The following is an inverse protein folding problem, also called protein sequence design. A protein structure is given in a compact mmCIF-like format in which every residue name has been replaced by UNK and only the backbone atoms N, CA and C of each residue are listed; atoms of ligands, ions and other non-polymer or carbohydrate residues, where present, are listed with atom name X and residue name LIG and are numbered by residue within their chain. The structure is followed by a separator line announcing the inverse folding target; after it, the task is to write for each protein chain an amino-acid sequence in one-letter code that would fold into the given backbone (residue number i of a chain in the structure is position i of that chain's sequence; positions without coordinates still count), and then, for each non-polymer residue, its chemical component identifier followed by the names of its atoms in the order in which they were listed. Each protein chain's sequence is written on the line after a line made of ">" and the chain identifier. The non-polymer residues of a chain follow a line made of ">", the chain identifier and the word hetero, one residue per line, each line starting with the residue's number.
data_IF_847197739307
#
_entry.id   IF_847197739307
#
_cell.length_a   1.000
_cell.length_b   1.000
_cell.length_c   1.000
_cell.angle_alpha   90.00
_cell.angle_beta   90.00
_cell.angle_gamma   90.00
#
_symmetry.space_group_name_H-M   'P 1'
#
loop_
_entity.id
_entity.type
_entity.pdbx_description
1 polymer ?
#
# COMPACT_ATOMS: atom_id res chain seq x y z
N UNK A 1 -23.98 23.16 -1.74
CA UNK A 1 -22.71 24.03 -2.29
C UNK A 1 -23.34 25.23 -2.50
N UNK A 2 -23.10 26.45 -1.29
CA UNK A 2 -23.35 28.23 -2.01
C UNK A 2 -22.59 28.30 -2.12
N UNK A 3 -22.27 29.10 -3.65
CA UNK A 3 -20.93 29.73 -3.97
C UNK A 3 -21.11 31.21 -3.12
N UNK A 4 -20.13 31.44 -1.48
CA UNK A 4 -19.91 32.70 -1.39
C UNK A 4 -17.87 32.72 -2.20
N UNK A 5 -18.41 34.02 -2.65
CA UNK A 5 -16.99 34.35 -3.10
C UNK A 5 -16.12 33.77 -2.20
N UNK A 6 -14.51 33.66 -1.84
CA UNK A 6 -13.63 33.48 -1.45
C UNK A 6 -12.93 34.73 -1.13
N UNK A 7 -12.16 34.99 0.44
CA UNK A 7 -11.76 36.30 0.59
C UNK A 7 -10.69 36.83 -0.34
N UNK A 8 -11.04 38.29 -0.61
CA UNK A 8 -10.56 38.68 -1.24
C UNK A 8 -9.43 38.81 -1.55
N UNK A 9 -8.31 39.46 -2.12
CA UNK A 9 -6.79 40.44 -1.83
C UNK A 9 -6.65 41.05 -0.64
N UNK A 10 -7.68 42.07 -0.76
CA UNK A 10 -7.35 43.35 0.48
C UNK A 10 -7.57 42.62 1.99
N UNK A 11 -8.55 41.85 2.02
CA UNK A 11 -8.74 41.09 3.18
C UNK A 11 -7.90 39.98 3.86
N UNK A 12 -7.05 39.07 2.62
CA UNK A 12 -6.15 38.69 3.09
C UNK A 12 -4.52 39.48 3.28
N UNK A 13 -4.65 40.38 2.36
CA UNK A 13 -3.35 41.42 2.71
C UNK A 13 -3.35 41.69 4.30
N UNK A 14 -4.39 42.14 4.78
CA UNK A 14 -4.93 42.48 5.74
C UNK A 14 -4.71 41.41 7.07
N UNK A 15 -5.11 40.25 6.38
CA UNK A 15 -3.73 38.94 7.77
C UNK A 15 -2.52 38.90 7.40
N UNK A 16 -1.99 38.96 6.55
CA UNK A 16 -0.66 39.35 6.03
C UNK A 16 0.15 40.70 7.55
N UNK A 17 -0.67 41.57 6.91
CA UNK A 17 -0.07 42.73 7.52
C UNK A 17 0.00 42.23 9.40
N UNK A 18 -1.14 41.37 9.47
CA UNK A 18 -0.82 41.48 11.21
C UNK A 18 0.10 39.79 11.57
N UNK A 19 0.05 39.07 10.66
CA UNK A 19 0.77 37.77 10.97
C UNK A 19 1.92 37.77 11.02
N UNK A 20 2.54 38.26 9.16
CA UNK A 20 3.96 37.85 8.76
C UNK A 20 4.60 38.70 9.20
N UNK A 21 6.10 38.02 9.76
CA UNK A 21 7.54 38.41 10.63
C UNK A 21 8.27 39.88 9.77
N UNK A 22 7.75 40.26 8.79
CA UNK A 22 8.39 41.10 7.90
C UNK A 22 7.04 41.87 6.84
N UNK A 23 7.29 43.33 6.11
CA UNK A 23 6.67 43.41 5.13
C UNK A 23 6.66 42.84 3.86
N UNK A 24 5.15 42.19 3.76
CA UNK A 24 4.65 41.72 2.74
C UNK A 24 3.85 42.37 1.78
N UNK A 25 4.02 42.18 0.41
CA UNK A 25 2.61 42.70 -0.35
C UNK A 25 2.15 41.50 -1.14
N UNK A 26 0.88 40.96 -1.47
CA UNK A 26 0.47 40.32 -2.16
C UNK A 26 -0.11 40.94 -3.29
N UNK A 27 -0.03 39.88 -4.45
CA UNK A 27 -0.52 40.26 -5.88
C UNK A 27 -0.66 38.97 -6.56
N UNK A 28 -1.95 39.39 -7.43
CA UNK A 28 -1.90 38.09 -8.36
C UNK A 28 -3.01 36.84 -7.78
N UNK A 29 -3.85 37.29 -6.93
CA UNK A 29 -5.29 36.69 -6.36
C UNK A 29 -5.67 35.44 -7.43
N UNK A 30 -4.97 33.99 -7.56
CA UNK A 30 -5.55 32.81 -7.85
C UNK A 30 -7.00 32.28 -8.10
N UNK A 31 -6.98 32.33 -6.80
CA UNK A 31 -7.89 31.38 -6.24
C UNK A 31 -8.04 31.60 -4.65
N UNK A 32 -9.38 31.73 -3.88
CA UNK A 32 -9.50 32.01 -2.65
C UNK A 32 -10.90 31.17 -2.43
N UNK A 33 -11.01 30.51 -1.27
CA UNK A 33 -12.57 29.87 -0.86
C UNK A 33 -12.26 29.87 0.66
N UNK A 34 -13.93 29.84 1.16
CA UNK A 34 -13.84 29.43 2.60
C UNK A 34 -14.11 27.84 2.93
N UNK A 35 -13.67 27.18 3.54
CA UNK A 35 -13.95 26.05 3.91
C UNK A 35 -14.78 25.88 5.35
N UNK A 36 -15.41 25.25 5.77
CA UNK A 36 -15.76 25.10 7.07
C UNK A 36 -15.54 23.71 7.92
N UNK A 37 -14.81 23.80 9.07
CA UNK A 37 -14.08 22.43 9.54
C UNK A 37 -15.26 21.69 10.14
N UNK A 38 -15.55 20.41 9.63
CA UNK A 38 -16.00 19.27 9.91
C UNK A 38 -15.22 17.95 10.06
N UNK A 39 -15.58 17.52 11.10
CA UNK A 39 -15.07 15.87 11.31
C UNK A 39 -16.18 14.41 11.37
N UNK A 40 -16.60 14.43 10.10
CA UNK A 40 -17.17 12.84 10.24
C UNK A 40 -16.66 11.84 9.05
N UNK A 41 -17.00 10.74 9.72
CA UNK A 41 -16.67 9.30 9.41
C UNK A 41 -17.56 8.39 8.81
N UNK A 42 -18.30 7.72 7.88
CA UNK A 42 -19.09 6.70 7.63
C UNK A 42 -19.38 5.72 8.53
N UNK A 43 -20.54 5.23 9.19
CA UNK A 43 -20.25 3.88 9.38
C UNK A 43 -19.99 2.90 9.02
N UNK A 44 -20.31 2.56 7.42
CA UNK A 44 -19.72 1.19 6.72
C UNK A 44 -19.29 2.20 5.15
N UNK A 45 -18.02 1.84 4.77
CA UNK A 45 -17.70 2.18 3.40
C UNK A 45 -18.23 1.09 2.34
N UNK A 46 -19.16 0.34 2.61
CA UNK A 46 -19.61 -0.06 1.41
C UNK A 46 -21.24 -1.01 2.16
N UNK A 47 -22.03 -1.27 1.18
CA UNK A 47 -22.59 -2.08 1.60
C UNK A 47 -23.39 -2.71 0.49
N UNK A 48 -23.51 -3.74 0.17
CA UNK A 48 -24.32 -4.58 -0.71
C UNK A 48 -23.15 -4.16 -2.04
N UNK A 49 -23.51 -3.53 -3.07
CA UNK A 49 -22.85 -2.93 -4.33
C UNK A 49 -23.07 -1.73 -4.24
N UNK A 50 -23.07 -0.82 -3.57
CA UNK A 50 -22.69 0.37 -3.00
C UNK A 50 -21.34 0.96 -2.48
N UNK A 51 -20.75 1.96 -2.90
CA UNK A 51 -19.41 1.96 -2.28
C UNK A 51 -19.02 3.29 -1.99
N UNK A 52 -18.23 3.97 -1.04
CA UNK A 52 -17.86 5.93 -0.64
C UNK A 52 -16.54 5.24 -0.66
N UNK A 53 -15.72 6.31 -1.20
CA UNK A 53 -14.46 7.16 -0.74
C UNK A 53 -13.94 7.88 -0.81
N UNK A 54 -13.18 8.97 -0.15
CA UNK A 54 -12.48 10.05 -0.33
C UNK A 54 -13.53 11.05 0.40
N UNK A 55 -13.75 11.97 0.36
CA UNK A 55 -14.69 13.11 1.16
C UNK A 55 -16.23 12.40 1.42
N UNK A 56 -16.49 11.62 0.65
CA UNK A 56 -17.63 10.75 0.49
C UNK A 56 -17.81 9.81 2.27
N UNK A 57 -16.59 9.11 2.21
CA UNK A 57 -16.85 8.06 3.56
C UNK A 57 -16.06 9.00 4.45
N UNK A 58 -15.02 10.11 4.53
CA UNK A 58 -14.14 10.80 5.57
C UNK A 58 -13.99 12.47 5.39
N UNK A 59 -14.28 13.05 6.58
CA UNK A 59 -13.44 14.32 6.25
C UNK A 59 -13.36 14.85 7.47
N UNK A 60 -12.33 15.45 7.38
CA UNK A 60 -11.58 16.04 8.15
C UNK A 60 -10.88 17.78 7.76
N UNK A 61 -10.24 18.21 9.03
CA UNK A 61 -9.53 19.53 8.59
C UNK A 61 -8.27 19.29 7.49
N UNK A 62 -7.77 20.58 7.04
CA UNK A 62 -6.87 20.53 5.76
C UNK A 62 -5.49 20.27 6.35
N UNK A 63 -5.48 20.03 7.74
CA UNK A 63 -3.74 20.18 8.55
C UNK A 63 -3.31 18.48 7.99
N UNK A 64 -2.38 18.72 7.70
CA UNK A 64 -1.80 17.97 7.01
C UNK A 64 -1.37 17.30 5.98
N UNK A 65 -2.52 18.20 4.89
CA UNK A 65 -3.16 17.89 3.70
C UNK A 65 -3.76 16.11 3.10
N UNK A 66 -4.25 15.95 4.21
CA UNK A 66 -4.45 14.21 4.09
C UNK A 66 -5.41 13.51 2.93
N UNK A 67 -6.50 15.04 2.95
CA UNK A 67 -7.50 14.04 2.32
C UNK A 67 -7.54 13.81 0.80
N UNK A 68 -7.29 14.13 0.02
CA UNK A 68 -6.64 13.57 -1.42
C UNK A 68 -5.57 12.28 -1.33
N UNK A 69 -4.89 12.36 -0.71
CA UNK A 69 -3.96 11.29 -0.45
C UNK A 69 -4.82 10.09 -0.30
N UNK A 70 -5.97 10.17 1.07
CA UNK A 70 -6.36 8.93 1.65
C UNK A 70 -7.40 8.74 0.53
N UNK A 71 -8.18 9.51 -0.11
CA UNK A 71 -9.37 9.59 -0.90
C UNK A 71 -8.64 8.29 -2.53
N UNK A 72 -7.57 8.79 -2.64
CA UNK A 72 -6.69 8.08 -3.75
C UNK A 72 -6.25 6.79 -3.12
N UNK A 73 -6.13 6.71 -2.13
CA UNK A 73 -5.64 5.24 -1.36
C UNK A 73 -6.65 4.55 -1.47
N UNK A 74 -7.88 4.89 -1.01
CA UNK A 74 -9.26 4.29 -0.76
C UNK A 74 -9.79 3.68 -2.22
N UNK A 75 -9.76 4.73 -3.30
CA UNK A 75 -10.01 4.26 -4.70
C UNK A 75 -9.07 2.85 -5.24
N UNK A 76 -7.81 3.32 -4.92
CA UNK A 76 -6.99 2.23 -5.28
C UNK A 76 -6.73 1.05 -4.55
N UNK A 77 -7.42 1.03 -3.58
CA UNK A 77 -7.41 -0.25 -2.91
C UNK A 77 -9.11 -0.97 -2.97
N UNK A 78 -10.34 -0.40 -3.19
CA UNK A 78 -11.48 -0.78 -3.74
C UNK A 78 -11.00 -1.34 -5.19
N UNK A 79 -9.81 -0.69 -6.15
CA UNK A 79 -10.11 -0.99 -7.46
C UNK A 79 -10.18 -2.08 -7.92
N UNK A 80 -8.75 -2.61 -7.70
CA UNK A 80 -8.38 -3.48 -8.35
C UNK A 80 -9.47 -5.37 -7.73
N UNK A 81 -9.95 -5.25 -6.41
CA UNK A 81 -11.17 -5.80 -5.73
C UNK A 81 -12.15 -5.71 -6.07
N UNK A 82 -13.01 -4.91 -6.55
CA UNK A 82 -13.84 -4.83 -7.85
C UNK A 82 -13.70 -5.86 -9.33
N UNK A 83 -12.78 -4.80 -9.64
CA UNK A 83 -12.02 -5.23 -10.69
C UNK A 83 -12.11 -7.28 -10.95
N UNK A 84 -11.23 -7.76 -9.61
CA UNK A 84 -11.30 -9.28 -9.70
C UNK A 84 -13.58 -9.86 -9.48
N UNK A 85 -13.45 -9.36 -8.83
CA UNK A 85 -15.02 -9.71 -8.61
C UNK A 85 -16.13 -9.65 -9.30
N UNK A 86 -15.56 -8.61 -10.23
CA UNK A 86 -16.51 -8.34 -11.57
C UNK A 86 -16.16 -9.42 -12.58
N UNK A 87 -15.09 -9.55 -12.52
CA UNK A 87 -14.37 -10.88 -13.76
C UNK A 87 -14.49 -12.12 -13.25
N UNK A 88 -15.40 -12.67 -12.05
CA UNK A 88 -15.77 -13.72 -11.55
C UNK A 88 -14.40 -14.27 -11.10
N UNK A 89 -13.15 -14.32 -10.50
CA UNK A 89 -11.99 -14.03 -10.51
C UNK A 89 -11.35 -14.26 -8.96
N UNK A 90 -13.03 -13.47 -8.27
CA UNK A 90 -13.13 -13.32 -6.71
C UNK A 90 -14.26 -13.32 -6.41
N UNK A 91 -14.43 -13.97 -4.83
CA UNK A 91 -15.79 -13.88 -4.26
C UNK A 91 -16.07 -12.45 -3.68
N UNK A 92 -17.48 -12.17 -3.74
CA UNK A 92 -18.00 -10.74 -2.58
C UNK A 92 -17.74 -10.56 -1.83
N UNK A 93 -17.01 -11.75 -0.86
CA UNK A 93 -16.34 -11.32 0.15
C UNK A 93 -14.94 -10.59 0.12
N UNK A 94 -14.72 -10.93 -1.13
CA UNK A 94 -13.23 -9.66 -0.95
C UNK A 94 -13.33 -8.25 -1.20
N UNK A 95 -14.88 -7.41 -1.25
CA UNK A 95 -15.24 -6.40 -0.86
C UNK A 95 -15.37 -6.03 0.17
N UNK A 96 -15.78 -6.69 1.24
CA UNK A 96 -16.09 -6.42 2.93
C UNK A 96 -14.23 -6.35 3.26
N UNK A 97 -13.65 -6.81 2.78
CA UNK A 97 -12.44 -6.17 2.90
C UNK A 97 -12.28 -4.35 2.79
N UNK A 98 -12.45 -4.06 2.17
CA UNK A 98 -12.29 -3.14 1.67
C UNK A 98 -13.09 -2.21 3.41
N UNK A 99 -13.94 -2.06 3.52
CA UNK A 99 -14.22 -1.57 4.79
C UNK A 99 -13.21 -1.81 6.14
N UNK A 100 -13.04 -3.69 6.12
CA UNK A 100 -11.99 -3.86 7.55
C UNK A 100 -11.01 -2.89 7.40
N UNK A 101 -10.29 -2.84 5.54
CA UNK A 101 -8.72 -2.15 5.67
C UNK A 101 -8.72 -0.53 5.88
N UNK A 102 -9.79 0.14 5.34
CA UNK A 102 -10.37 1.24 4.68
C UNK A 102 -11.09 2.17 5.68
N UNK A 103 -11.70 1.87 6.45
CA UNK A 103 -12.19 2.54 7.42
C UNK A 103 -11.92 2.76 8.58
N UNK A 104 -10.85 1.65 9.20
CA UNK A 104 -9.54 1.91 10.62
C UNK A 104 -8.86 2.98 9.87
N UNK A 105 -8.65 3.30 8.47
CA UNK A 105 -7.32 4.33 8.16
C UNK A 105 -7.62 5.74 8.28
N UNK A 106 -9.30 6.09 7.85
CA UNK A 106 -10.22 6.88 7.66
C UNK A 106 -10.30 7.36 8.98
N UNK A 107 -10.31 6.66 10.03
CA UNK A 107 -10.85 6.89 11.41
C UNK A 107 -9.87 7.67 12.15
N UNK A 108 -8.48 6.36 12.00
CA UNK A 108 -6.90 7.21 12.15
C UNK A 108 -6.87 8.49 11.68
N UNK A 109 -6.92 8.94 10.65
CA UNK A 109 -6.57 9.57 9.89
C UNK A 109 -7.72 11.16 10.19
N UNK A 110 -8.69 11.04 10.74
CA UNK A 110 -9.29 11.79 11.19
C UNK A 110 -9.26 12.55 12.61
N UNK A 111 -9.26 11.44 13.44
CA UNK A 111 -8.83 11.52 15.31
C UNK A 111 -7.54 12.28 14.78
N UNK A 112 -6.55 11.92 13.97
CA UNK A 112 -5.04 12.58 14.28
C UNK A 112 -5.20 14.32 13.64
N UNK A 113 -5.88 14.36 12.57
CA UNK A 113 -5.93 16.02 11.96
C UNK A 113 -6.83 16.15 12.94
N UNK A 114 -7.98 16.10 14.23
CA UNK A 114 -7.96 17.03 14.60
C UNK A 114 -7.48 17.44 16.08
N UNK A 115 -6.43 16.16 16.59
CA UNK A 115 -5.63 16.77 17.45
C UNK A 115 -4.06 18.17 16.94
N UNK A 116 -4.51 17.20 16.01
CA UNK A 116 -3.51 18.71 15.15
C UNK A 116 -3.89 19.94 14.92
N UNK A 117 -5.12 20.12 14.58
CA UNK A 117 -6.33 21.21 14.42
C UNK A 117 -6.44 21.93 15.74
N UNK A 118 -5.98 21.21 17.53
CA UNK A 118 -6.31 21.64 18.35
C UNK A 118 -5.39 21.78 19.06
N UNK A 119 -4.43 21.04 18.92
CA UNK A 119 -2.91 20.87 19.78
C UNK A 119 -1.91 21.59 19.33
N UNK A 120 -1.85 21.83 17.67
CA UNK A 120 -0.32 21.85 17.03
C UNK A 120 -0.10 20.51 16.38
N UNK A 121 1.13 20.48 15.90
CA UNK A 121 1.13 19.28 14.96
C UNK A 121 2.85 18.64 15.97
N UNK A 122 3.28 19.30 16.55
CA UNK A 122 4.24 18.87 17.77
C UNK A 122 3.40 18.26 19.05
N UNK A 123 2.31 17.92 19.02
CA UNK A 123 1.70 17.19 19.95
C UNK A 123 1.80 15.72 19.80
N UNK A 124 2.28 15.12 18.84
CA UNK A 124 3.09 13.88 18.68
C UNK A 124 4.17 13.68 19.09
N UNK A 125 4.52 12.31 19.72
CA UNK A 125 5.91 12.57 20.37
C UNK A 125 7.10 11.66 19.61
N UNK A 126 6.29 11.55 18.59
CA UNK A 126 6.95 10.72 17.19
C UNK A 126 8.20 11.35 17.35
N UNK A 127 9.50 10.14 16.97
CA UNK A 127 10.86 11.24 15.89
C UNK A 127 10.75 11.86 14.57
N UNK A 128 10.94 12.88 13.93
CA UNK A 128 10.88 13.91 13.16
C UNK A 128 10.16 12.39 11.80
N UNK A 129 11.20 11.91 11.79
CA UNK A 129 10.96 10.87 10.45
C UNK A 129 9.79 10.12 10.79
N UNK A 130 9.55 9.30 11.57
CA UNK A 130 8.15 8.79 11.56
C UNK A 130 7.00 9.75 11.54
N UNK A 131 7.25 10.57 12.16
CA UNK A 131 6.27 11.99 11.35
C UNK A 131 6.22 12.12 10.19
N UNK A 132 7.19 12.41 9.38
CA UNK A 132 7.23 12.64 7.72
C UNK A 132 6.38 11.50 7.46
N UNK A 133 7.00 10.25 7.49
CA UNK A 133 6.38 9.20 6.68
C UNK A 133 4.85 8.69 7.25
N UNK A 134 4.49 9.18 8.78
CA UNK A 134 2.68 9.33 8.86
C UNK A 134 2.14 10.00 8.03
N UNK A 135 2.55 11.26 7.98
CA UNK A 135 2.07 12.27 6.72
C UNK A 135 2.04 12.17 5.70
N UNK A 136 3.12 11.71 5.05
CA UNK A 136 3.17 10.84 3.56
C UNK A 136 1.58 10.26 3.22
N UNK A 137 1.31 8.94 4.56
CA UNK A 137 0.56 8.10 4.67
C UNK A 137 1.33 6.90 4.18
N UNK A 138 2.64 6.63 4.35
CA UNK A 138 3.39 6.05 3.81
C UNK A 138 3.76 4.22 5.06
N UNK A 139 3.27 4.84 6.07
CA UNK A 139 3.20 3.82 7.00
C UNK A 139 1.55 3.06 7.45
N UNK A 140 0.81 3.53 6.54
CA UNK A 140 -0.50 2.40 6.13
C UNK A 140 -0.36 1.19 6.05
N UNK A 141 -1.27 0.49 6.93
CA UNK A 141 -0.65 -1.21 7.06
C UNK A 141 -1.54 -1.88 7.22
N UNK A 142 -2.08 -3.03 7.18
CA UNK A 142 -3.28 -3.98 7.13
C UNK A 142 -2.79 -5.05 8.26
N UNK A 143 -1.88 -5.47 8.85
CA UNK A 143 -1.46 -6.47 9.29
C UNK A 143 -2.31 -7.70 10.23
N UNK A 144 -3.42 -6.55 10.66
CA UNK A 144 -4.45 -7.31 11.24
C UNK A 144 -5.97 -7.27 10.36
N UNK A 145 -5.94 -7.12 9.45
CA UNK A 145 -6.67 -7.13 8.27
C UNK A 145 -7.15 -8.43 7.43
N UNK A 146 -8.08 -9.20 6.70
CA UNK A 146 -8.63 -9.79 6.71
C UNK A 146 -7.97 -10.62 5.31
N UNK A 147 -6.87 -10.09 4.59
CA UNK A 147 -6.32 -9.83 3.71
C UNK A 147 -4.46 -10.59 3.96
N UNK A 148 -4.38 -10.33 5.29
CA UNK A 148 -2.84 -10.77 5.98
C UNK A 148 -2.47 -12.23 6.47
N UNK A 149 -1.84 -12.74 5.72
CA UNK A 149 -1.56 -14.06 5.86
C UNK A 149 -0.54 -13.98 6.91
N UNK A 150 -0.62 -15.13 7.47
CA UNK A 150 0.34 -15.21 8.42
C UNK A 150 1.58 -14.89 8.62
N UNK A 151 2.52 -14.20 9.72
CA UNK A 151 3.23 -13.87 9.50
C UNK A 151 4.68 -14.81 9.83
N UNK A 152 5.82 -14.30 9.16
CA UNK A 152 6.96 -15.64 9.04
C UNK A 152 7.84 -14.89 8.63
N UNK A 153 9.41 -15.01 9.70
CA UNK A 153 10.33 -14.60 10.00
C UNK A 153 10.91 -13.95 10.99
N UNK A 154 11.72 -12.77 10.79
CA UNK A 154 11.92 -11.69 11.55
C UNK A 154 10.59 -10.72 12.29
N UNK A 155 10.86 -10.55 13.51
CA UNK A 155 9.51 -9.59 13.93
C UNK A 155 9.49 -8.57 13.31
N UNK A 156 10.97 -7.90 13.02
CA UNK A 156 11.34 -6.30 12.22
C UNK A 156 11.19 -6.52 11.11
N UNK A 157 11.12 -7.70 10.05
CA UNK A 157 11.16 -7.62 8.33
C UNK A 157 9.68 -7.48 8.43
N UNK A 158 9.46 -6.74 7.33
CA UNK A 158 8.17 -6.74 6.49
C UNK A 158 7.08 -7.61 6.34
N UNK A 159 5.73 -7.48 6.62
CA UNK A 159 5.04 -8.64 7.20
C UNK A 159 3.64 -8.82 6.24
N UNK A 160 2.88 -9.89 6.22
CA UNK A 160 1.08 -9.15 5.54
C UNK A 160 0.52 -8.61 6.10
N UNK A 161 0.31 -7.49 4.93
CA UNK A 161 -0.66 -6.57 5.12
C UNK A 161 0.10 -4.92 5.40
N UNK A 162 1.96 -5.38 5.27
CA UNK A 162 2.34 -3.75 5.72
C UNK A 162 2.49 -3.58 4.05
N UNK A 163 2.59 -1.99 3.57
CA UNK A 163 3.46 -2.06 2.34
C UNK A 163 4.43 -2.36 2.14
N UNK A 164 4.57 -2.86 0.68
CA UNK A 164 6.20 -3.94 0.03
C UNK A 164 7.31 -2.59 0.18
N UNK A 165 8.33 -2.62 0.86
CA UNK A 165 9.27 -1.76 0.72
C UNK A 165 10.07 -1.48 -0.58
N UNK A 166 10.60 -0.35 -0.49
CA UNK A 166 11.56 -0.09 -1.96
C UNK A 166 12.40 -0.54 -1.54
N UNK A 167 13.13 -0.73 -3.02
CA UNK A 167 14.76 -0.90 -2.84
C UNK A 167 15.28 -0.49 -3.91
N UNK A 168 16.45 -0.20 -3.96
CA UNK A 168 16.94 1.11 -5.49
C UNK A 168 18.28 0.21 -5.87
N UNK A 169 18.56 -1.23 -5.74
CA UNK A 169 19.81 -2.05 -6.03
C UNK A 169 19.40 -2.87 -6.57
N UNK A 170 18.65 -3.39 -7.19
CA UNK A 170 18.13 -4.40 -8.20
C UNK A 170 18.88 -4.70 -9.84
N UNK A 171 19.46 -5.41 -10.21
CA UNK A 171 20.22 -5.70 -11.10
C UNK A 171 19.49 -7.02 -12.11
N UNK A 172 20.04 -6.48 -13.46
CA UNK A 172 19.91 -7.44 -14.96
C UNK A 172 20.93 -7.57 -15.79
N UNK A 173 21.26 -8.75 -16.04
CA UNK A 173 22.59 -8.74 -16.59
C UNK A 173 22.81 -7.77 -17.90
N UNK A 174 22.07 -7.07 -18.44
CA UNK A 174 22.03 -6.18 -19.44
C UNK A 174 21.72 -4.97 -18.85
N UNK A 175 20.81 -4.44 -18.12
CA UNK A 175 20.67 -2.57 -17.68
C UNK A 175 22.23 -2.55 -16.81
N UNK A 176 21.90 -1.25 -17.61
CA UNK A 176 23.24 -0.78 -17.46
C UNK A 176 23.04 -0.18 -15.76
N UNK A 177 21.66 0.54 -15.60
CA UNK A 177 22.06 1.41 -14.28
C UNK A 177 20.97 0.33 -13.36
N UNK A 178 20.84 0.46 -12.28
CA UNK A 178 20.16 -0.27 -10.66
C UNK A 178 18.29 0.35 -11.23
N UNK A 179 17.78 -0.92 -10.73
CA UNK A 179 16.66 -0.97 -10.69
C UNK A 179 15.78 -0.62 -9.10
N UNK A 180 14.75 0.08 -8.83
CA UNK A 180 14.05 0.00 -7.95
C UNK A 180 13.22 -1.29 -7.91
N UNK A 181 12.70 -1.52 -6.96
CA UNK A 181 11.55 -2.53 -6.74
C UNK A 181 10.55 -2.43 -7.13
N UNK A 182 9.88 -1.25 -6.79
CA UNK A 182 8.47 -0.33 -7.47
C UNK A 182 8.39 0.00 -9.08
N UNK A 183 9.47 0.24 -9.51
CA UNK A 183 9.88 -0.22 -11.19
C UNK A 183 9.62 -1.69 -11.59
N UNK A 184 10.25 -2.64 -10.60
CA UNK A 184 10.31 -4.33 -11.22
C UNK A 184 8.39 -4.36 -10.83
N UNK A 185 7.33 -3.55 -9.86
CA UNK A 185 6.02 -3.98 -9.63
C UNK A 185 5.27 -2.81 -10.64
N UNK A 186 5.82 -2.14 -11.05
CA UNK A 186 4.70 -1.24 -11.63
C UNK A 186 3.94 -1.35 -12.64
N UNK A 187 4.57 -2.58 -13.87
CA UNK A 187 4.12 -2.67 -14.92
C UNK A 187 2.69 -4.04 -14.92
N UNK A 188 2.83 -4.51 -13.47
CA UNK A 188 2.34 -5.62 -13.25
C UNK A 188 0.53 -5.57 -12.46
N UNK A 189 -0.26 -5.41 -13.18
CA UNK A 189 -1.36 -4.90 -12.40
C UNK A 189 -2.34 -6.41 -11.52
N UNK A 190 -1.51 -7.46 -11.82
CA UNK A 190 -1.94 -8.22 -11.33
C UNK A 190 -1.41 -8.25 -9.49
N UNK A 191 -1.37 -9.68 -9.06
CA UNK A 191 -0.54 -10.06 -7.99
C UNK A 191 0.65 -10.40 -8.45
N UNK A 192 2.06 -10.03 -7.62
CA UNK A 192 3.10 -10.46 -7.97
C UNK A 192 3.97 -11.85 -7.09
N UNK A 193 4.34 -12.82 -7.00
CA UNK A 193 4.92 -13.25 -6.32
C UNK A 193 6.54 -12.87 -6.53
N UNK A 194 7.27 -12.17 -5.64
CA UNK A 194 8.53 -12.49 -5.43
C UNK A 194 9.56 -13.54 -4.77
N UNK A 195 10.10 -14.39 -5.54
CA UNK A 195 10.45 -15.29 -4.94
C UNK A 195 12.16 -15.17 -4.69
N UNK A 196 12.91 -14.72 -3.52
CA UNK A 196 14.51 -14.70 -2.92
C UNK A 196 14.94 -15.61 -2.75
N UNK A 197 16.38 -16.00 -3.30
CA UNK A 197 17.00 -16.97 -2.81
C UNK A 197 18.66 -17.13 -3.66
N UNK A 198 19.85 -18.06 -3.09
CA UNK A 198 20.83 -18.08 -4.10
C UNK A 198 20.49 -18.72 -5.01
N UNK A 199 19.89 -19.91 -5.09
CA UNK A 199 19.91 -21.18 -5.42
C UNK A 199 19.34 -21.03 -6.62
N UNK A 200 19.38 -20.82 -8.20
CA UNK A 200 18.21 -20.78 -9.22
C UNK A 200 17.99 -22.21 -9.36
N UNK A 201 18.24 -23.26 -9.35
CA UNK A 201 17.70 -24.73 -9.06
C UNK A 201 16.17 -24.56 -8.10
N UNK A 202 16.74 -23.74 -7.22
CA UNK A 202 15.70 -24.00 -5.72
C UNK A 202 14.47 -22.52 -6.52
N UNK A 203 14.65 -21.84 -6.84
CA UNK A 203 14.14 -20.60 -7.49
C UNK A 203 13.04 -21.31 -8.72
N UNK A 204 14.00 -21.74 -9.39
CA UNK A 204 13.08 -22.57 -10.48
C UNK A 204 11.69 -23.15 -10.36
N UNK A 205 12.05 -24.54 -9.30
CA UNK A 205 11.30 -24.92 -8.98
C UNK A 205 10.22 -24.02 -8.16
N UNK A 206 10.32 -22.94 -7.37
CA UNK A 206 9.59 -22.23 -6.70
C UNK A 206 8.73 -21.53 -7.85
N UNK A 207 9.24 -21.13 -8.84
CA UNK A 207 8.22 -20.50 -9.68
C UNK A 207 7.55 -21.36 -10.53
N UNK A 208 7.68 -22.74 -10.96
CA UNK A 208 6.82 -23.71 -11.04
C UNK A 208 6.03 -24.22 -10.28
N UNK A 209 6.09 -24.31 -9.20
CA UNK A 209 4.79 -24.68 -8.17
C UNK A 209 4.06 -23.37 -7.92
N UNK A 210 4.67 -21.96 -8.23
CA UNK A 210 3.79 -20.83 -8.15
C UNK A 210 2.90 -20.88 -9.43
N UNK A 211 3.30 -21.23 -10.41
CA UNK A 211 2.50 -21.20 -11.54
C UNK A 211 1.19 -22.03 -11.45
N UNK A 212 2.01 -23.00 -10.96
CA UNK A 212 1.04 -24.54 -10.94
C UNK A 212 -0.23 -23.91 -9.93
N UNK A 213 0.01 -23.62 -8.33
CA UNK A 213 -0.59 -22.94 -7.24
C UNK A 213 -1.95 -21.89 -8.22
N UNK A 214 -0.92 -20.96 -8.92
CA UNK A 214 -2.16 -20.29 -9.55
C UNK A 214 -3.17 -20.55 -10.59
N UNK A 215 -2.80 -21.29 -11.26
CA UNK A 215 -3.51 -21.76 -12.35
C UNK A 215 -3.93 -20.85 -13.11
N UNK A 216 -5.24 -20.59 -14.03
CA UNK A 216 -5.92 -19.42 -14.29
C UNK A 216 -6.94 -18.90 -13.71
N UNK A 217 -6.66 -19.11 -12.43
CA UNK A 217 -7.67 -18.19 -10.64
C UNK A 217 -6.97 -16.91 -10.61
N UNK A 218 -5.82 -16.86 -10.56
CA UNK A 218 -5.39 -15.50 -9.63
C UNK A 218 -4.35 -14.80 -11.12
N UNK A 219 -4.65 -13.72 -11.63
CA UNK A 219 -3.41 -13.07 -12.05
C UNK A 219 -2.28 -12.84 -11.44
N UNK A 220 -1.37 -13.94 -11.41
CA UNK A 220 -0.14 -13.79 -10.90
C UNK A 220 1.09 -13.99 -11.65
N UNK A 221 1.91 -12.56 -11.61
CA UNK A 221 2.57 -12.77 -12.20
C UNK A 221 4.16 -13.53 -11.47
N UNK A 222 5.17 -14.07 -11.75
CA UNK A 222 6.15 -14.23 -10.92
C UNK A 222 7.22 -13.71 -11.02
N UNK A 223 8.39 -13.28 -10.03
CA UNK A 223 9.61 -12.54 -10.09
C UNK A 223 10.45 -13.36 -9.27
N UNK A 224 11.79 -13.64 -9.36
CA UNK A 224 12.95 -13.86 -8.95
C UNK A 224 13.60 -13.10 -8.60
N UNK A 225 14.19 -12.75 -7.31
CA UNK A 225 15.66 -12.21 -7.11
C UNK A 225 16.53 -12.84 -6.41
N UNK A 226 17.65 -13.03 -6.89
CA UNK A 226 18.75 -13.87 -7.01
C UNK A 226 19.62 -12.98 -6.23
N UNK A 227 19.80 -13.48 -4.49
CA UNK A 227 21.01 -13.25 -3.79
C UNK A 227 22.34 -12.22 -4.17
N UNK A 228 22.67 -11.83 -3.53
CA UNK A 228 23.68 -11.14 -3.69
C UNK A 228 25.30 -12.68 -3.56
N UNK A 229 24.76 -13.50 -3.21
CA UNK A 229 25.79 -14.80 -2.99
C UNK A 229 25.05 -16.11 -3.97
N UNK A 230 24.39 -15.51 -5.02
CA UNK A 230 24.23 -16.59 -6.51
C UNK A 230 24.88 -16.40 -6.99
N UNK A 231 25.36 -17.02 -8.21
CA UNK A 231 26.40 -17.44 -8.63
C UNK A 231 26.36 -16.69 -10.01
N UNK A 232 27.06 -15.94 -10.51
CA UNK A 232 26.98 -14.50 -11.56
C UNK A 232 26.31 -14.72 -12.61
N UNK A 233 25.91 -16.11 -13.33
CA UNK A 233 25.09 -16.86 -14.43
C UNK A 233 23.75 -16.86 -14.38
N UNK A 234 23.09 -16.98 -13.09
CA UNK A 234 22.20 -18.06 -12.72
C UNK A 234 20.61 -17.17 -13.28
N UNK A 235 20.89 -15.91 -13.11
CA UNK A 235 19.55 -15.51 -14.38
C UNK A 235 18.55 -16.36 -15.09
N UNK A 236 19.46 -16.78 -16.18
CA UNK A 236 18.38 -17.28 -17.49
C UNK A 236 18.36 -18.54 -17.07
N UNK A 237 18.74 -19.33 -15.77
CA UNK A 237 17.95 -20.91 -15.48
C UNK A 237 16.89 -20.54 -14.54
N UNK A 238 16.28 -19.80 -13.87
CA UNK A 238 14.98 -19.37 -13.34
C UNK A 238 13.71 -19.39 -13.49
N UNK A 239 14.10 -19.12 -15.05
CA UNK A 239 12.19 -19.51 -15.90
C UNK A 239 11.48 -18.64 -16.07
N UNK A 240 11.79 -17.63 -15.58
CA UNK A 240 10.97 -16.38 -14.55
C UNK A 240 11.56 -15.00 -14.67
N UNK A 241 10.97 -13.74 -15.27
CA UNK A 241 11.85 -12.11 -15.01
C UNK A 241 12.71 -12.61 -13.68
N UNK A 242 14.04 -12.22 -13.50
CA UNK A 242 14.77 -12.11 -12.49
C UNK A 242 15.88 -11.43 -12.44
N UNK A 243 15.97 -10.92 -11.27
CA UNK A 243 17.08 -9.96 -10.95
C UNK A 243 18.05 -10.06 -9.75
N UNK A 244 18.75 -9.47 -9.47
CA UNK A 244 19.89 -9.62 -8.92
C UNK A 244 19.88 -8.36 -8.11
N UNK A 245 19.88 -8.87 -6.32
CA UNK A 245 20.11 -7.98 -5.54
C UNK A 245 21.65 -7.41 -5.24
N UNK A 246 22.15 -6.98 -5.99
CA UNK A 246 24.02 -7.51 -5.74
C UNK A 246 24.63 -6.26 -4.71
N UNK A 247 23.47 -5.41 -4.54
CA UNK A 247 23.87 -4.22 -3.43
C UNK A 247 23.17 -4.89 -1.77
N UNK A 248 22.64 -5.82 -2.27
CA UNK A 248 22.09 -6.35 -0.65
C UNK A 248 21.14 -5.78 -0.24
N UNK A 249 20.75 -4.78 -0.92
CA UNK A 249 19.75 -3.86 -0.14
C UNK A 249 18.32 -4.44 -0.07
N UNK A 250 17.83 -5.57 -1.05
CA UNK A 250 16.87 -6.00 -0.94
C UNK A 250 16.71 -6.78 0.26
N UNK A 251 17.84 -7.67 0.63
CA UNK A 251 18.05 -8.58 1.58
C UNK A 251 17.90 -7.68 3.06
N UNK A 252 18.59 -6.47 3.22
CA UNK A 252 18.95 -5.50 4.07
C UNK A 252 17.36 -4.94 4.89
N UNK A 253 16.33 -4.70 3.78
CA UNK A 253 14.82 -4.06 4.25
C UNK A 253 13.94 -5.95 4.42
N UNK A 254 13.89 -6.30 3.65
CA UNK A 254 13.06 -6.91 3.67
C UNK A 254 13.49 -8.45 4.32
N UNK A 255 14.52 -8.72 4.74
CA UNK A 255 15.11 -9.42 6.06
C UNK A 255 14.78 -10.87 5.91
N UNK A 256 14.96 -11.38 4.52
CA UNK A 256 14.98 -13.26 4.40
C UNK A 256 15.39 -13.95 5.38
N UNK A 257 14.13 -14.90 5.21
CA UNK A 257 14.60 -16.07 6.43
C UNK A 257 15.16 -16.84 5.52
N UNK A 258 16.19 -17.48 5.32
CA UNK A 258 16.93 -18.24 3.94
C UNK A 258 16.22 -18.09 2.41
N UNK A 259 15.71 -18.96 2.00
CA UNK A 259 14.98 -18.63 0.86
C UNK A 259 13.63 -18.38 1.31
N UNK A 260 13.12 -16.98 0.95
CA UNK A 260 11.71 -16.64 0.62
C UNK A 260 10.91 -16.37 0.07
N UNK A 261 9.70 -16.53 -0.21
CA UNK A 261 8.55 -16.09 -1.03
C UNK A 261 7.78 -14.85 -0.22
N UNK A 262 7.02 -13.91 -1.16
CA UNK A 262 6.45 -12.76 -0.64
C UNK A 262 5.23 -12.98 -1.88
N UNK A 263 4.37 -12.78 -1.67
CA UNK A 263 3.20 -12.18 -2.02
C UNK A 263 2.68 -10.71 -2.29
N UNK A 264 3.09 -10.04 -3.18
CA UNK A 264 2.70 -8.64 -2.98
C UNK A 264 1.12 -8.09 -4.08
N UNK A 265 0.09 -7.54 -3.69
CA UNK A 265 -0.96 -7.23 -4.11
C UNK A 265 -0.89 -6.27 -5.00
N UNK A 266 -2.07 -5.97 -5.98
CA UNK A 266 -1.98 -5.26 -7.19
C UNK A 266 -2.37 -3.54 -6.50
N UNK A 267 -2.20 -3.29 -5.49
CA UNK A 267 -2.31 -1.88 -4.71
C UNK A 267 -0.98 -1.97 -3.81
N UNK A 268 -0.12 -2.98 -3.89
CA UNK A 268 1.76 -2.93 -3.33
C UNK A 268 1.88 -3.44 -1.86
N UNK A 269 0.45 -3.82 -1.50
CA UNK A 269 1.29 -4.73 -0.21
C UNK A 269 1.17 -6.02 0.04
N UNK A 270 1.77 -6.60 0.44
CA UNK A 270 1.92 -7.78 0.98
C UNK A 270 0.71 -8.38 1.61
N UNK A 271 0.31 -9.63 0.45
CA UNK A 271 -0.54 -10.79 1.15
C UNK A 271 -0.10 -11.60 1.94
N UNK A 272 1.50 -12.37 2.00
CA UNK A 272 1.91 -13.47 2.20
C UNK A 272 3.46 -13.18 2.42
N UNK A 273 4.08 -13.88 3.18
CA UNK A 273 5.46 -14.03 3.11
C UNK A 273 5.67 -15.14 3.85
N UNK A 274 6.40 -16.25 3.59
CA UNK A 274 6.63 -17.74 3.09
C UNK A 274 8.28 -18.71 3.50
N UNK A 275 8.57 -19.42 3.83
CA UNK A 275 9.68 -20.09 3.22
C UNK A 275 9.43 -20.79 1.91
N UNK A 276 10.42 -20.73 0.96
CA UNK A 276 10.47 -21.33 -0.45
C UNK A 276 9.57 -22.62 -0.84
N UNK A 277 9.81 -23.38 -0.08
CA UNK A 277 8.98 -24.72 -0.01
C UNK A 277 7.88 -24.70 -0.23
N UNK A 278 7.46 -23.93 0.62
CA UNK A 278 5.81 -23.50 1.43
C UNK A 278 5.51 -23.14 -0.22
N UNK A 279 5.97 -22.24 -0.67
CA UNK A 279 5.03 -21.84 -1.81
C UNK A 279 3.66 -22.08 -2.47
N UNK A 280 3.80 -23.44 -2.84
CA UNK A 280 2.00 -24.11 -2.99
C UNK A 280 1.29 -24.04 -2.07
N UNK A 281 1.69 -24.13 -0.87
CA UNK A 281 0.98 -23.78 0.29
C UNK A 281 0.13 -22.40 0.47
N UNK A 282 1.50 -21.85 0.75
CA UNK A 282 1.45 -20.25 0.37
C UNK A 282 0.13 -19.30 -0.31
N UNK A 283 0.45 -20.12 -1.61
CA UNK A 283 -0.41 -18.98 -2.81
C UNK A 283 -1.76 -19.65 -2.98
N UNK A 284 -1.95 -20.97 -2.33
CA UNK A 284 -3.53 -21.82 -2.12
C UNK A 284 -4.31 -20.99 -1.02
N UNK A 285 -3.51 -20.30 0.11
CA UNK A 285 -4.01 -19.65 1.24
C UNK A 285 -4.41 -18.56 0.67
N UNK A 286 -3.51 -17.79 -0.51
CA UNK A 286 -3.71 -16.18 -0.78
C UNK A 286 -5.10 -16.46 -1.88
N UNK A 287 -5.12 -17.49 -2.61
CA UNK A 287 -6.26 -17.81 -3.56
C UNK A 287 -7.50 -17.68 -2.54
N UNK A 288 -7.46 -18.54 -1.77
CA UNK A 288 -8.48 -18.87 -0.46
C UNK A 288 -9.13 -17.84 -0.13
N UNK A 289 -8.10 -16.70 0.19
CA UNK A 289 -8.56 -15.79 0.56
C UNK A 289 -9.11 -14.48 0.09
N UNK A 290 -8.76 -14.60 -0.64
CA UNK A 290 -9.19 -13.77 -2.53
C UNK A 290 -11.40 -14.41 -2.56
N UNK A 291 -11.85 -15.72 -2.35
CA UNK A 291 -12.63 -16.64 -2.63
C UNK A 291 -13.34 -16.79 -1.46
N UNK A 292 -13.24 -16.52 -0.20
CA UNK A 292 -13.71 -16.47 0.97
C UNK A 292 -15.62 -16.35 1.16
N UNK A 293 -16.45 -16.28 1.26
CA UNK A 293 -17.28 -16.44 1.21
C UNK A 293 -17.80 -15.63 2.72
N UNK A 294 -17.84 -14.42 3.27
CA UNK A 294 -18.32 -14.20 4.60
C UNK A 294 -19.00 -15.16 5.13
N UNK A 295 -18.28 -15.17 6.31
CA UNK A 295 -19.08 -15.93 7.31
C UNK A 295 -20.33 -14.92 7.60
N UNK A 296 -20.90 -15.38 7.62
CA UNK A 296 -22.55 -14.67 8.16
C UNK A 296 -21.73 -14.15 9.37
N UNK A 297 -21.92 -12.44 9.98
CA UNK A 297 -21.57 -11.72 11.40
C UNK A 297 -23.14 -13.42 12.16
N UNK A 298 -22.88 -14.22 12.95
CA UNK A 298 -23.57 -14.41 14.17
C UNK A 298 -24.59 -13.11 14.72
N UNK A 299 -25.72 -13.00 14.16
CA UNK A 299 -27.02 -12.73 15.17
C UNK A 299 -26.56 -13.46 16.06
N UNK A 300 -26.34 -12.04 17.36
CA UNK A 300 -26.94 -12.73 18.92
C UNK A 300 -26.89 -11.46 19.21
#
# INVERSE_FOLDING_TARGET
>A
FQGGTGPGLSELQAVVDRLAPGPARLSDLRWSSVFRISHRVVGRYGTGRVFVAGDAAHIHPPTGAQGMNTGIQDAANLAWKLALVVRGEAGPGLLASYDAERRPVGEEVVGRTVRHATRGMGADRDDMTTLLLREAQLLVGYRDGPLAGAPYGPVDAPQPGDRAPDCGGLSTPIAVDPMRLLDVLRDRPGHVALLYGAEATGLSRAVAAARAAAGERLPLEVVALLSRDAEPDSVPAVGAPAYRDAAGEFARIYLPDGATGFVVRPDGQLAARFPLAATTAALTDCLRALSVPLRDPVVA
#
